data_IF_157319738067
#
_entry.id   IF_157319738067
#
_cell.length_a   1.000
_cell.length_b   1.000
_cell.length_c   1.000
_cell.angle_alpha   90.00
_cell.angle_beta   90.00
_cell.angle_gamma   90.00
#
_symmetry.space_group_name_H-M   'P 1'
#
loop_
_entity.id
_entity.type
_entity.pdbx_description
1 polymer ?
#
# COMPACT_ATOMS: atom_id res chain seq x y z
N UNK A 1 8.30 9.79 -19.09
CA UNK A 1 8.56 9.75 -17.80
C UNK A 1 8.05 8.83 -17.64
N UNK A 2 8.32 7.08 -16.95
CA UNK A 2 7.75 5.93 -16.70
C UNK A 2 5.74 6.35 -16.43
N UNK A 3 4.89 5.53 -17.30
CA UNK A 3 3.54 5.26 -16.75
C UNK A 3 3.84 4.60 -15.07
N UNK A 4 2.26 5.11 -14.47
CA UNK A 4 2.25 4.74 -12.67
C UNK A 4 2.25 2.88 -13.39
N UNK A 5 1.95 2.13 -14.29
CA UNK A 5 2.26 0.29 -14.30
C UNK A 5 3.64 0.21 -14.66
N UNK A 6 4.17 1.03 -15.27
CA UNK A 6 5.98 0.96 -15.41
C UNK A 6 6.79 0.91 -14.07
N UNK A 7 6.50 1.85 -13.18
CA UNK A 7 6.64 1.83 -12.29
C UNK A 7 6.24 1.18 -10.84
N UNK A 8 5.15 0.42 -10.90
CA UNK A 8 4.83 -0.85 -10.52
C UNK A 8 5.73 -1.75 -11.10
N UNK A 9 5.96 -2.06 -12.03
CA UNK A 9 6.70 -2.99 -12.36
C UNK A 9 8.14 -3.17 -11.24
N UNK A 10 8.61 -1.68 -11.74
CA UNK A 10 9.97 -1.40 -10.85
C UNK A 10 10.23 -1.37 -9.53
N UNK A 11 8.99 -1.38 -8.94
CA UNK A 11 8.58 -2.30 -7.07
C UNK A 11 9.51 -3.04 -6.75
N UNK A 12 9.72 -3.91 -7.79
CA UNK A 12 10.13 -4.79 -7.37
C UNK A 12 12.05 -4.89 -6.63
N UNK A 13 12.88 -3.78 -7.65
CA UNK A 13 13.86 -3.32 -7.12
C UNK A 13 14.06 -2.87 -5.57
N UNK A 14 12.45 -2.56 -4.88
CA UNK A 14 12.60 -1.76 -3.78
C UNK A 14 12.94 -3.27 -2.58
N UNK A 15 12.64 -4.22 -3.09
CA UNK A 15 13.21 -5.61 -1.70
C UNK A 15 14.53 -5.87 -1.66
N UNK A 16 15.13 -5.16 -2.32
CA UNK A 16 16.75 -5.11 -2.03
C UNK A 16 17.01 -3.86 -0.69
N UNK A 17 16.53 -3.42 -0.26
CA UNK A 17 16.55 -2.84 0.67
C UNK A 17 16.63 -3.47 1.84
N UNK A 18 17.80 -3.71 2.70
CA UNK A 18 17.56 -4.30 3.85
C UNK A 18 17.14 -4.26 5.20
N UNK A 19 15.96 -3.34 5.22
CA UNK A 19 15.53 -2.77 5.89
C UNK A 19 13.78 -3.78 5.69
N UNK A 20 13.45 -4.02 4.80
CA UNK A 20 12.37 -4.75 4.28
C UNK A 20 12.44 -6.27 4.70
N UNK A 21 11.64 -6.27 5.77
CA UNK A 21 11.17 -8.22 6.08
C UNK A 21 10.84 -9.14 5.35
N UNK A 22 10.88 -10.18 5.51
CA UNK A 22 10.35 -11.51 4.46
C UNK A 22 8.90 -11.16 4.37
N UNK A 23 8.12 -10.40 5.33
CA UNK A 23 6.39 -10.51 5.72
C UNK A 23 6.54 -9.19 5.04
N UNK A 24 6.88 -8.03 4.74
CA UNK A 24 6.65 -7.26 3.88
C UNK A 24 6.94 -7.71 2.50
N UNK A 25 7.79 -8.11 2.05
CA UNK A 25 8.39 -8.95 0.88
C UNK A 25 6.90 -9.91 0.38
N UNK A 26 6.20 -10.16 1.21
CA UNK A 26 4.97 -10.69 1.03
C UNK A 26 4.12 -10.04 0.58
N UNK A 27 3.60 -9.11 1.61
CA UNK A 27 2.85 -8.23 1.68
C UNK A 27 3.06 -7.15 0.33
N UNK A 28 4.07 -6.89 -0.36
CA UNK A 28 4.37 -6.42 -1.46
C UNK A 28 3.90 -7.36 -2.66
N UNK A 29 4.48 -8.34 -2.88
CA UNK A 29 3.93 -9.20 -3.85
C UNK A 29 2.40 -9.33 -4.36
N UNK A 30 1.40 -9.27 -3.10
CA UNK A 30 0.57 -9.28 -2.68
C UNK A 30 -0.69 -8.03 -3.36
N UNK A 31 0.34 -6.55 -2.42
CA UNK A 31 -0.23 -5.70 -3.16
C UNK A 31 0.23 -4.82 -4.63
N UNK A 32 1.15 -5.20 -4.98
CA UNK A 32 2.13 -5.34 -6.30
C UNK A 32 0.55 -5.71 -7.41
N UNK A 33 0.00 -7.27 -6.79
CA UNK A 33 -1.35 -7.78 -8.22
C UNK A 33 -2.17 -7.10 -7.99
N UNK A 34 -2.65 -6.57 -6.73
CA UNK A 34 -3.80 -5.87 -6.13
C UNK A 34 -3.63 -4.25 -7.01
N UNK A 35 -2.96 -3.70 -7.07
CA UNK A 35 -2.61 -2.25 -7.58
C UNK A 35 -1.98 -1.81 -8.95
N UNK A 36 -1.69 -3.21 -9.26
CA UNK A 36 -1.99 -3.67 -11.28
C UNK A 36 -3.54 -3.23 -11.31
N UNK A 37 -3.93 -4.48 -10.40
CA UNK A 37 -5.66 -4.28 -11.41
C UNK A 37 -6.65 -3.26 -10.93
N UNK A 38 -6.05 -2.24 -9.74
CA UNK A 38 -6.69 -0.86 -9.89
C UNK A 38 -5.76 0.20 -9.93
N UNK A 39 -4.79 -0.06 -10.79
CA UNK A 39 -4.19 1.27 -11.54
C UNK A 39 -4.62 2.15 -11.89
N UNK A 40 -5.65 2.32 -13.22
CA UNK A 40 -5.96 3.21 -13.24
C UNK A 40 -7.02 4.23 -12.41
N UNK A 41 -7.57 3.28 -11.07
CA UNK A 41 -8.34 4.26 -10.21
C UNK A 41 -7.27 5.04 -9.58
N UNK A 42 -5.89 4.15 -9.23
CA UNK A 42 -5.09 4.16 -8.25
C UNK A 42 -4.76 6.09 -8.42
N UNK A 43 -4.10 5.85 -9.70
CA UNK A 43 -3.37 7.03 -10.73
C UNK A 43 -4.62 7.79 -10.65
N UNK A 44 -5.69 7.66 -11.20
CA UNK A 44 -6.86 9.28 -10.84
C UNK A 44 -7.19 9.78 -9.82
N UNK A 45 -6.97 8.77 -8.51
CA UNK A 45 -6.89 9.05 -6.82
C UNK A 45 -5.80 10.34 -6.37
N UNK A 46 -4.55 9.69 -7.63
CA UNK A 46 -3.77 11.17 -7.50
C UNK A 46 -2.61 9.83 -6.41
N UNK A 47 -2.75 9.11 -6.37
CA UNK A 47 -1.88 8.17 -5.92
C UNK A 47 -0.42 8.19 -7.13
N UNK A 48 0.43 7.85 -6.21
CA UNK A 48 1.67 7.91 -6.64
C UNK A 48 2.35 6.41 -6.80
N UNK A 49 3.15 5.74 -7.41
CA UNK A 49 3.99 4.37 -6.74
C UNK A 49 5.18 4.60 -5.62
N UNK A 50 5.59 5.97 -5.60
CA UNK A 50 6.48 6.26 -4.29
C UNK A 50 5.92 6.17 -3.26
N UNK A 51 4.29 7.13 -3.15
CA UNK A 51 4.20 6.77 -2.35
C UNK A 51 3.18 5.71 -1.46
N UNK A 52 2.76 4.64 -2.43
CA UNK A 52 2.44 3.49 -2.14
C UNK A 52 3.60 2.58 -1.56
N UNK A 53 4.47 2.90 -2.05
CA UNK A 53 5.65 1.82 -1.87
C UNK A 53 7.10 2.94 -1.01
N UNK A 54 6.49 3.93 -0.03
CA UNK A 54 7.40 4.47 0.94
C UNK A 54 8.18 3.72 1.64
N UNK A 55 9.53 3.39 1.87
CA UNK A 55 10.13 3.01 2.71
C UNK A 55 10.80 3.93 3.63
N UNK A 56 10.56 3.95 5.15
CA UNK A 56 10.43 4.61 5.85
C UNK A 56 12.23 4.90 6.17
N UNK A 57 12.53 6.12 7.44
CA UNK A 57 13.87 6.75 7.91
C UNK A 57 14.09 4.98 8.62
N UNK A 58 12.80 4.83 9.63
CA UNK A 58 12.96 3.84 10.46
C UNK A 58 12.50 1.80 10.06
N UNK A 59 13.05 1.14 10.63
CA UNK A 59 12.46 0.10 10.37
C UNK A 59 10.79 0.15 11.21
N UNK A 60 10.14 -0.54 10.23
CA UNK A 60 8.56 -0.75 9.92
C UNK A 60 8.52 -1.44 11.53
N UNK A 61 7.09 -1.11 11.93
CA UNK A 61 6.87 0.24 11.82
C UNK A 61 6.94 1.35 12.17
N UNK A 62 7.97 1.63 12.68
CA UNK A 62 8.12 3.06 13.75
C UNK A 62 8.41 4.15 12.76
N UNK A 63 8.48 4.15 11.79
CA UNK A 63 8.44 5.39 10.79
C UNK A 63 7.09 5.66 9.71
N UNK A 64 7.31 6.41 8.61
CA UNK A 64 6.07 6.55 7.79
C UNK A 64 6.48 5.44 6.51
N UNK A 65 5.32 4.46 6.16
CA UNK A 65 5.96 3.57 5.32
C UNK A 65 4.85 3.32 4.76
N UNK A 66 4.75 3.16 3.07
CA UNK A 66 4.00 3.25 1.89
C UNK A 66 2.53 2.21 2.48
N UNK A 67 1.29 2.13 1.86
CA UNK A 67 0.36 0.90 2.28
C UNK A 67 0.85 -0.16 1.25
N UNK A 68 1.86 -0.37 0.64
CA UNK A 68 1.97 -1.13 -0.23
C UNK A 68 2.92 -2.72 1.15
N UNK A 69 3.33 -2.20 1.89
CA UNK A 69 4.21 -2.86 2.89
C UNK A 69 3.10 -3.02 4.13
N UNK A 70 2.24 -2.92 4.17
CA UNK A 70 1.23 -3.49 5.15
C UNK A 70 1.31 -4.78 5.57
N UNK A 71 1.27 -4.94 6.62
CA UNK A 71 0.79 -6.78 7.22
C UNK A 71 -0.05 -7.13 6.61
N UNK A 72 -1.29 -6.22 6.42
CA UNK A 72 -2.33 -6.66 6.45
C UNK A 72 -2.95 -7.38 4.90
N UNK A 73 -2.24 -7.23 3.94
CA UNK A 73 -2.29 -7.71 2.73
C UNK A 73 -1.77 -8.81 3.11
N UNK A 74 -0.94 -10.09 3.83
CA UNK A 74 -1.31 -11.37 4.28
C UNK A 74 -2.29 -11.49 5.02
N UNK A 75 -2.88 -10.97 5.58
CA UNK A 75 -3.95 -11.41 6.42
C UNK A 75 -5.30 -12.04 5.60
N UNK A 76 -5.37 -13.13 5.17
CA UNK A 76 -6.68 -13.90 4.50
C UNK A 76 -8.07 -13.90 4.93
N UNK A 77 -8.58 -12.64 5.70
CA UNK A 77 -9.54 -11.96 6.60
C UNK A 77 -9.57 -10.80 6.27
N UNK A 78 -8.48 -10.66 5.79
CA UNK A 78 -8.57 -8.76 5.14
C UNK A 78 -9.03 -8.81 3.75
N UNK A 79 -9.99 -7.89 3.47
CA UNK A 79 -10.57 -7.55 1.90
C UNK A 79 -9.87 -6.20 1.79
N UNK A 80 -8.86 -5.96 1.04
CA UNK A 80 -8.83 -5.00 0.33
C UNK A 80 -9.17 -4.12 -0.46
N UNK A 81 -9.80 -2.77 -0.64
CA UNK A 81 -11.25 -1.90 -1.24
C UNK A 81 -10.26 -1.04 -1.70
N UNK A 82 -10.76 -0.13 -2.52
CA UNK A 82 -10.72 1.28 -3.12
C UNK A 82 -11.81 1.59 -2.21
N UNK A 83 -11.72 2.40 -0.98
CA UNK A 83 -12.59 3.63 -0.20
C UNK A 83 -12.55 5.06 -1.15
N UNK A 84 -13.94 5.75 -0.15
CA UNK A 84 -14.13 6.75 -0.47
C UNK A 84 -12.82 7.89 -1.61
N UNK A 85 -12.75 8.99 -2.58
CA UNK A 85 -12.04 9.54 -3.24
C UNK A 85 -10.24 8.83 -3.15
N UNK A 86 -10.69 7.29 -3.55
CA UNK A 86 -9.45 6.55 -3.85
C UNK A 86 -8.65 6.56 -2.61
N UNK A 87 -8.93 6.23 -1.48
CA UNK A 87 -8.28 5.80 -0.16
C UNK A 87 -8.45 4.36 -0.50
N UNK A 88 -6.94 3.57 0.26
CA UNK A 88 -6.72 2.14 0.32
C UNK A 88 -7.40 1.71 1.58
N UNK A 89 -8.47 0.80 1.37
CA UNK A 89 -9.38 0.27 3.31
C UNK A 89 -8.91 -1.27 2.65
N UNK A 90 -8.61 -1.64 4.28
CA UNK A 90 -8.85 -3.05 4.37
C UNK A 90 -9.33 -3.13 5.69
N UNK A 91 -10.52 -3.96 5.27
CA UNK A 91 -11.71 -4.50 5.62
C UNK A 91 -11.15 -5.90 6.27
N UNK A 92 -11.70 -5.77 7.67
CA UNK A 92 -11.31 -7.12 8.47
C UNK A 92 -12.64 -7.00 9.54
N UNK A 93 -13.21 -8.61 8.85
CA UNK A 93 -14.29 -9.04 9.11
C UNK A 93 -13.99 -9.61 10.71
N UNK A 94 -14.77 -9.24 11.69
CA UNK A 94 -14.43 -10.25 12.59
C UNK A 94 -15.39 -10.42 13.72
N UNK A 95 -15.59 -11.34 14.75
CA UNK A 95 -17.00 -11.67 15.11
C UNK A 95 -17.72 -10.83 15.92
N UNK A 96 -17.20 -9.50 16.38
CA UNK A 96 -17.65 -8.37 16.80
C UNK A 96 -18.62 -7.25 15.38
N UNK A 97 -18.27 -7.48 14.48
CA UNK A 97 -18.43 -6.54 12.93
C UNK A 97 -17.15 -6.20 12.21
N UNK A 98 -16.95 -5.42 11.53
CA UNK A 98 -16.25 -4.86 10.64
C UNK A 98 -15.00 -4.01 11.16
N UNK A 99 -13.49 -3.90 11.10
CA UNK A 99 -12.42 -3.23 11.44
C UNK A 99 -12.40 -2.87 10.11
N UNK A 100 -12.12 -1.75 10.28
CA UNK A 100 -11.70 -1.10 8.47
C UNK A 100 -10.74 -0.04 8.64
N UNK A 101 -9.63 -0.21 8.67
CA UNK A 101 -8.29 0.45 8.22
C UNK A 101 -8.32 1.17 6.87
N UNK A 102 -8.08 2.54 7.06
CA UNK A 102 -7.98 3.36 6.03
C UNK A 102 -6.68 3.89 5.33
N UNK A 103 -6.01 3.86 4.86
CA UNK A 103 -4.80 3.98 3.92
C UNK A 103 -5.34 5.75 3.28
N UNK A 104 -4.96 6.99 3.58
CA UNK A 104 -5.58 7.97 3.00
C UNK A 104 -3.81 8.68 2.24
N UNK A 105 -4.36 9.26 1.09
CA UNK A 105 -3.18 10.09 0.13
C UNK A 105 -3.61 11.53 1.29
N UNK A 106 -2.95 12.06 2.17
CA UNK A 106 -2.85 13.09 2.93
C UNK A 106 -1.92 14.32 2.11
N UNK A 107 -2.15 14.77 1.06
CA UNK A 107 -1.28 15.78 0.40
C UNK A 107 -0.95 16.91 1.27
N UNK A 108 -0.96 17.16 2.57
CA UNK A 108 -0.96 17.94 3.52
C UNK A 108 -1.12 17.85 5.00
N UNK A 109 -0.05 17.73 6.03
CA UNK A 109 -0.45 18.19 7.53
C UNK A 109 -0.03 19.20 7.81
N UNK A 110 1.01 19.66 7.10
CA UNK A 110 1.54 21.02 6.97
C UNK A 110 1.62 21.85 6.06
N UNK A 111 0.18 23.01 5.99
CA UNK A 111 0.38 24.31 5.25
C UNK A 111 0.39 24.96 6.61
#
# INVERSE_FOLDING_TARGET
MPTFEQELESSAELLKCGKISKEQGRAHARSLAWFRAHAAQLAEAGWTVPELYRVGTLSFPYSEWGPGWLTLWNNEKCEPRLGARGSIEFVLHEAGGDVVQTCRLEKSFLS
#
